data_IF_093542776077
#
_entry.id   IF_093542776077
#
_cell.length_a   1.000
_cell.length_b   1.000
_cell.length_c   1.000
_cell.angle_alpha   90.00
_cell.angle_beta   90.00
_cell.angle_gamma   90.00
#
_symmetry.space_group_name_H-M   'P 1'
#
loop_
_entity.id
_entity.type
_entity.pdbx_description
1 polymer ?
#
# COMPACT_ATOMS: atom_id res chain seq x y z
N UNK A 1 -22.94 63.32 -5.04
CA UNK A 1 -21.85 62.52 -4.28
C UNK A 1 -22.46 61.54 -3.50
N UNK A 2 -23.22 60.73 -3.12
CA UNK A 2 -23.17 59.68 -2.54
C UNK A 2 -22.51 58.91 -1.81
N UNK A 3 -22.77 59.20 -0.23
CA UNK A 3 -22.02 58.93 1.17
C UNK A 3 -22.34 57.24 1.30
N UNK A 4 -21.59 57.07 1.17
CA UNK A 4 -21.64 55.42 1.70
C UNK A 4 -21.01 55.35 3.41
N UNK A 5 -22.79 55.37 3.86
CA UNK A 5 -22.45 54.88 5.20
C UNK A 5 -21.87 53.48 5.69
N UNK A 6 -20.64 53.11 6.40
CA UNK A 6 -19.96 51.79 6.75
C UNK A 6 -20.61 51.65 8.04
N UNK A 7 -21.38 50.97 8.08
CA UNK A 7 -21.29 50.70 9.94
C UNK A 7 -20.43 49.10 10.02
N UNK A 8 -19.72 49.04 11.02
CA UNK A 8 -19.01 48.29 11.63
C UNK A 8 -20.42 47.11 12.83
N UNK A 9 -20.39 46.18 11.81
CA UNK A 9 -21.09 45.29 12.48
C UNK A 9 -20.35 44.57 13.29
N UNK A 10 -20.32 44.32 14.89
CA UNK A 10 -19.85 43.17 15.39
C UNK A 10 -19.48 41.47 14.51
N UNK A 11 -18.46 41.22 15.09
CA UNK A 11 -18.75 39.66 14.01
C UNK A 11 -20.03 38.99 14.98
N UNK A 12 -20.33 38.37 14.15
CA UNK A 12 -21.51 37.59 14.58
C UNK A 12 -20.72 36.27 15.52
N UNK A 13 -21.40 36.33 16.90
CA UNK A 13 -20.56 35.29 17.66
C UNK A 13 -20.20 33.87 17.33
N UNK A 14 -19.05 33.40 17.11
CA UNK A 14 -18.59 32.40 16.86
C UNK A 14 -19.34 31.09 17.80
N UNK A 15 -20.06 30.03 17.01
CA UNK A 15 -20.20 28.89 18.38
C UNK A 15 -19.07 28.58 18.28
N UNK A 16 -18.58 28.72 19.40
CA UNK A 16 -17.37 28.13 20.52
C UNK A 16 -17.93 26.72 21.06
N UNK A 17 -17.75 25.80 20.69
CA UNK A 17 -18.14 24.39 21.72
C UNK A 17 -18.49 24.50 23.41
N UNK A 18 -19.30 24.58 23.68
CA UNK A 18 -19.49 24.95 25.38
C UNK A 18 -19.12 24.09 26.05
N UNK A 19 -18.86 22.89 25.66
CA UNK A 19 -18.07 21.57 25.95
C UNK A 19 -16.31 21.59 26.08
N UNK A 20 -15.83 21.69 27.24
CA UNK A 20 -14.54 21.70 27.58
C UNK A 20 -13.91 20.84 26.51
N UNK A 21 -12.55 21.34 26.29
CA UNK A 21 -12.23 20.05 25.85
C UNK A 21 -11.57 19.01 26.52
N UNK A 22 -11.07 18.39 25.68
CA UNK A 22 -10.21 16.87 26.52
C UNK A 22 -9.00 17.52 26.99
N UNK A 23 -8.70 17.85 28.48
CA UNK A 23 -7.16 17.99 28.79
C UNK A 23 -6.10 16.94 29.42
N UNK A 24 -4.98 16.98 29.22
CA UNK A 24 -4.35 15.88 29.90
C UNK A 24 -4.59 14.94 31.17
N UNK A 25 -5.55 16.43 32.13
CA UNK A 25 -6.10 16.33 33.58
C UNK A 25 -7.32 15.00 33.39
N UNK A 26 -7.98 15.44 32.24
CA UNK A 26 -9.51 14.84 32.50
C UNK A 26 -8.83 13.31 31.92
N UNK A 27 -7.73 13.09 31.15
CA UNK A 27 -7.84 12.17 29.97
C UNK A 27 -6.97 10.92 31.28
N UNK A 28 -6.18 11.79 32.69
CA UNK A 28 -5.64 10.98 33.59
C UNK A 28 -6.47 10.14 34.25
N UNK A 29 -8.03 11.28 34.37
CA UNK A 29 -8.66 10.50 35.11
C UNK A 29 -9.48 9.56 34.94
N UNK A 30 -10.28 9.16 33.72
CA UNK A 30 -11.14 8.35 32.99
C UNK A 30 -9.89 6.79 32.81
N UNK A 31 -9.11 6.80 32.69
CA UNK A 31 -7.55 6.16 32.41
C UNK A 31 -8.15 5.09 32.57
N UNK A 32 -8.66 4.22 33.40
CA UNK A 32 -9.39 2.90 34.06
C UNK A 32 -10.91 3.17 33.98
N UNK A 33 -11.43 4.11 33.31
CA UNK A 33 -13.10 3.91 32.52
C UNK A 33 -13.06 3.04 31.38
N UNK A 34 -13.59 1.77 31.15
CA UNK A 34 -13.75 1.19 29.93
C UNK A 34 -14.99 1.85 29.21
N UNK A 35 -15.83 2.55 29.68
CA UNK A 35 -16.45 3.47 28.72
C UNK A 35 -16.25 5.01 28.09
N UNK A 36 -14.82 5.64 28.53
CA UNK A 36 -14.29 6.80 28.39
C UNK A 36 -13.82 6.26 26.97
N UNK A 37 -14.69 6.98 25.61
CA UNK A 37 -14.02 6.85 24.36
C UNK A 37 -13.28 8.26 24.07
N UNK A 38 -11.85 8.21 24.28
CA UNK A 38 -11.07 9.63 23.53
C UNK A 38 -11.87 10.15 22.65
N UNK A 39 -12.56 11.72 23.02
CA UNK A 39 -13.23 11.89 22.26
C UNK A 39 -13.72 12.97 20.96
N UNK A 40 -13.89 11.20 19.86
CA UNK A 40 -14.12 11.97 18.34
C UNK A 40 -15.29 12.14 18.32
N UNK A 41 -16.00 13.68 18.34
CA UNK A 41 -17.14 13.63 17.94
C UNK A 41 -17.77 12.79 16.71
N UNK A 42 -18.05 12.04 16.98
CA UNK A 42 -18.41 10.80 15.74
C UNK A 42 -20.77 11.67 15.80
N UNK A 43 -20.76 12.04 14.70
CA UNK A 43 -22.15 12.56 14.07
C UNK A 43 -23.16 11.37 14.37
N UNK A 44 -24.53 11.16 15.14
CA UNK A 44 -25.03 10.34 14.89
C UNK A 44 -25.47 9.68 13.11
N UNK A 45 -25.70 8.06 13.70
CA UNK A 45 -25.71 7.52 12.06
C UNK A 45 -26.82 8.43 11.07
N UNK A 46 -27.74 8.96 11.23
CA UNK A 46 -28.85 9.59 10.52
C UNK A 46 -27.99 10.82 9.76
N UNK A 47 -27.11 11.29 10.39
CA UNK A 47 -26.32 12.45 9.87
C UNK A 47 -25.09 12.36 9.05
N UNK A 48 -24.82 10.61 9.06
CA UNK A 48 -23.57 10.78 8.15
C UNK A 48 -24.03 10.58 6.68
N UNK A 49 -23.22 11.96 5.70
CA UNK A 49 -23.58 11.75 4.38
C UNK A 49 -22.91 10.64 3.96
N UNK A 50 -23.71 9.95 2.59
CA UNK A 50 -23.63 8.95 2.32
C UNK A 50 -22.02 8.88 1.71
N UNK A 51 -21.25 7.64 1.44
CA UNK A 51 -19.91 7.67 0.71
C UNK A 51 -18.84 8.47 2.00
N UNK A 52 -19.21 8.55 3.40
CA UNK A 52 -18.08 8.79 4.44
C UNK A 52 -18.60 7.41 5.33
N UNK A 53 -17.25 7.33 6.27
CA UNK A 53 -17.12 6.87 7.60
C UNK A 53 -16.91 7.48 8.54
N UNK A 54 -17.43 6.62 9.57
CA UNK A 54 -17.19 6.82 10.91
C UNK A 54 -15.49 6.24 11.35
N UNK A 55 -14.90 6.86 12.00
CA UNK A 55 -13.36 7.18 12.41
C UNK A 55 -13.18 5.64 13.27
N UNK A 56 -14.49 5.46 13.94
CA UNK A 56 -14.30 3.98 14.96
C UNK A 56 -15.31 3.23 13.71
N UNK A 57 -15.91 3.06 12.57
CA UNK A 57 -16.42 2.22 11.43
C UNK A 57 -15.50 1.66 10.78
N UNK A 58 -13.98 3.17 10.55
CA UNK A 58 -12.97 2.65 9.89
C UNK A 58 -12.00 1.63 9.95
N UNK A 59 -11.58 2.09 11.50
CA UNK A 59 -10.91 0.95 12.25
C UNK A 59 -11.32 -0.31 12.33
N UNK A 60 -12.59 -0.60 12.86
CA UNK A 60 -13.32 -1.68 12.74
C UNK A 60 -13.37 -2.69 11.82
N UNK A 61 -13.25 -2.02 10.21
CA UNK A 61 -13.47 -2.37 9.15
C UNK A 61 -12.09 -2.71 8.87
N UNK A 62 -10.73 -1.77 9.25
CA UNK A 62 -9.43 -2.11 9.09
C UNK A 62 -9.12 -3.51 9.64
N UNK A 63 -9.63 -2.90 10.53
CA UNK A 63 -9.10 -4.70 11.66
C UNK A 63 -9.83 -6.13 10.86
N UNK A 64 -11.35 -6.16 10.66
CA UNK A 64 -11.74 -7.49 10.03
C UNK A 64 -11.01 -7.65 8.73
N UNK A 65 -10.80 -6.22 8.03
CA UNK A 65 -9.77 -6.78 6.89
C UNK A 65 -8.46 -7.63 7.20
N UNK A 66 -7.78 -6.91 8.35
CA UNK A 66 -6.35 -7.38 8.52
C UNK A 66 -6.80 -9.16 8.98
N UNK A 67 -7.54 -9.51 9.65
CA UNK A 67 -7.73 -10.41 10.52
C UNK A 67 -8.18 -11.25 8.93
N UNK A 68 -8.77 -11.17 8.26
CA UNK A 68 -8.85 -11.93 7.10
C UNK A 68 -7.88 -12.59 6.26
N UNK A 69 -7.01 -11.08 5.95
CA UNK A 69 -5.55 -11.25 5.45
C UNK A 69 -4.74 -11.69 6.35
N UNK A 70 -4.42 -11.78 7.25
CA UNK A 70 -3.33 -12.20 8.50
C UNK A 70 -3.14 -13.64 8.74
N UNK A 71 -2.35 -14.51 7.95
CA UNK A 71 -1.89 -15.53 8.12
C UNK A 71 -1.98 -16.26 9.57
N UNK A 72 -1.47 -15.33 10.59
CA UNK A 72 -1.68 -15.33 12.08
C UNK A 72 -3.08 -15.65 12.45
N UNK A 73 -4.01 -15.02 12.10
CA UNK A 73 -5.13 -14.89 12.49
C UNK A 73 -5.67 -16.75 12.91
N UNK A 74 -6.39 -16.90 13.67
CA UNK A 74 -7.42 -18.02 13.94
C UNK A 74 -8.30 -18.42 13.45
N UNK A 75 -9.11 -19.31 12.39
CA UNK A 75 -10.21 -19.41 11.94
C UNK A 75 -11.45 -19.23 12.40
N UNK A 76 -11.24 -19.23 13.84
CA UNK A 76 -12.97 -18.60 14.70
C UNK A 76 -12.66 -17.27 14.49
N UNK A 77 -11.48 -15.95 14.28
CA UNK A 77 -11.73 -15.08 14.37
C UNK A 77 -11.98 -14.38 12.94
N UNK A 78 -11.08 -15.28 11.99
CA UNK A 78 -11.41 -15.05 10.26
C UNK A 78 -13.18 -14.96 9.91
N UNK A 79 -13.99 -16.42 10.50
CA UNK A 79 -15.29 -16.48 10.84
C UNK A 79 -15.99 -15.19 11.10
N UNK A 80 -15.67 -15.16 12.32
CA UNK A 80 -16.47 -13.17 12.88
C UNK A 80 -15.90 -12.27 12.19
N UNK A 81 -14.79 -12.17 11.73
CA UNK A 81 -14.23 -11.09 10.72
C UNK A 81 -15.30 -11.12 9.46
N UNK A 82 -15.18 -12.29 8.93
CA UNK A 82 -16.12 -12.23 8.11
C UNK A 82 -17.73 -12.60 8.06
N UNK A 83 -18.24 -12.33 9.32
CA UNK A 83 -20.02 -11.89 9.36
C UNK A 83 -19.51 -10.65 10.14
N UNK A 84 -18.70 -9.82 10.55
CA UNK A 84 -19.06 -8.78 10.72
C UNK A 84 -18.76 -7.75 9.67
N UNK A 85 -17.68 -8.39 8.44
CA UNK A 85 -17.78 -7.67 7.28
C UNK A 85 -19.15 -7.62 6.22
N UNK A 86 -19.80 -8.71 6.58
CA UNK A 86 -21.30 -8.59 5.69
C UNK A 86 -22.04 -8.20 6.22
N UNK A 87 -22.20 -7.83 7.48
CA UNK A 87 -23.28 -7.02 8.55
C UNK A 87 -22.75 -5.79 8.73
N UNK A 88 -22.03 -5.41 8.52
CA UNK A 88 -21.57 -3.62 8.86
C UNK A 88 -22.53 -2.76 8.16
N UNK A 89 -22.93 -1.92 8.59
CA UNK A 89 -23.77 -0.92 8.17
C UNK A 89 -22.72 -0.10 6.93
N UNK A 90 -21.62 0.00 7.66
CA UNK A 90 -20.38 0.30 6.66
C UNK A 90 -20.46 0.22 5.19
N UNK A 91 -20.61 -1.06 4.81
CA UNK A 91 -20.30 -2.27 3.58
C UNK A 91 -21.36 -1.74 2.92
N UNK A 92 -22.56 -1.36 3.46
CA UNK A 92 -23.68 -0.80 2.59
C UNK A 92 -23.55 0.54 2.42
N UNK A 93 -23.14 1.75 3.00
CA UNK A 93 -22.94 3.04 2.74
C UNK A 93 -22.12 3.64 2.28
N UNK A 94 -20.69 2.84 2.12
CA UNK A 94 -19.58 3.25 1.24
C UNK A 94 -19.17 2.55 0.60
N UNK A 95 -19.29 2.65 -0.92
CA UNK A 95 -18.39 2.21 -2.21
C UNK A 95 -17.02 1.35 -1.70
N UNK A 96 -17.27 -0.19 -2.02
CA UNK A 96 -15.71 -1.09 -2.24
C UNK A 96 -14.72 -0.20 -2.92
N UNK A 97 -14.57 0.60 -3.90
CA UNK A 97 -13.49 0.96 -4.52
C UNK A 97 -12.92 1.92 -2.70
N UNK A 98 -13.38 2.99 -2.44
CA UNK A 98 -13.36 3.89 -1.40
C UNK A 98 -12.97 3.24 -0.26
N UNK A 99 -13.32 1.85 0.43
CA UNK A 99 -12.79 1.13 0.77
C UNK A 99 -11.61 0.39 0.92
N UNK A 100 -11.27 0.14 -0.21
CA UNK A 100 -10.04 -0.90 -0.94
C UNK A 100 -9.09 0.28 -0.54
N UNK A 101 -9.04 1.53 -1.40
CA UNK A 101 -8.17 2.81 -1.00
C UNK A 101 -7.74 3.20 0.26
N UNK A 102 -8.44 3.11 1.33
CA UNK A 102 -8.52 2.98 2.95
C UNK A 102 -8.07 1.98 3.13
N UNK A 103 -8.18 0.73 2.80
CA UNK A 103 -7.14 -0.24 3.55
C UNK A 103 -6.02 -0.04 2.56
N UNK A 104 -5.64 -0.24 1.56
CA UNK A 104 -4.11 0.42 0.80
C UNK A 104 -3.51 1.26 1.39
N UNK A 105 -3.40 2.99 2.19
CA UNK A 105 -3.22 3.59 2.50
C UNK A 105 -3.01 3.63 4.09
N UNK A 106 -4.06 2.65 4.70
CA UNK A 106 -4.28 3.27 5.68
C UNK A 106 -4.38 1.82 6.63
N UNK A 107 -3.18 0.58 6.11
CA UNK A 107 -2.74 -0.35 6.41
C UNK A 107 -2.59 -0.10 7.79
N UNK A 108 -3.50 -1.13 9.21
CA UNK A 108 -3.10 -1.11 10.52
C UNK A 108 -1.74 -1.47 11.04
N UNK A 109 -0.55 -1.03 11.69
CA UNK A 109 0.55 -1.32 12.17
C UNK A 109 0.59 -2.31 12.65
N UNK A 110 0.97 -3.84 12.41
CA UNK A 110 0.66 -4.92 12.45
C UNK A 110 2.10 -4.62 13.48
N UNK A 111 1.41 -5.21 15.21
CA UNK A 111 2.54 -5.11 16.10
C UNK A 111 3.16 -6.60 16.12
N UNK A 112 4.37 -6.83 15.08
CA UNK A 112 5.29 -7.42 15.26
C UNK A 112 6.36 -7.36 16.18
N UNK A 113 5.74 -8.30 17.47
CA UNK A 113 6.65 -8.46 18.58
C UNK A 113 8.53 -8.49 17.88
N UNK A 114 9.06 -9.03 17.02
CA UNK A 114 9.70 -9.42 16.14
C UNK A 114 10.25 -8.72 14.91
N UNK A 115 10.89 -7.65 15.37
CA UNK A 115 11.26 -6.48 14.10
C UNK A 115 12.34 -7.56 13.60
N UNK A 116 11.81 -7.67 12.30
CA UNK A 116 12.82 -7.76 11.09
C UNK A 116 14.02 -6.89 10.92
N UNK A 117 15.24 -6.84 11.33
CA UNK A 117 16.37 -6.22 11.53
C UNK A 117 17.21 -6.88 10.39
N UNK A 118 16.68 -5.44 8.89
CA UNK A 118 17.84 -6.29 7.63
C UNK A 118 18.96 -5.81 7.98
N UNK A 119 19.83 -6.62 7.60
CA UNK A 119 21.16 -6.06 7.77
C UNK A 119 21.85 -4.55 6.79
N UNK A 120 22.29 -3.56 7.82
CA UNK A 120 22.54 -2.33 6.95
C UNK A 120 23.06 -2.55 5.48
N UNK A 121 24.26 -3.73 5.48
CA UNK A 121 24.95 -3.56 4.34
C UNK A 121 23.82 -4.40 3.16
N UNK A 122 23.26 -4.94 3.09
CA UNK A 122 22.22 -5.70 2.55
C UNK A 122 21.18 -4.21 1.86
N UNK A 123 21.06 -3.40 3.07
CA UNK A 123 20.52 -2.33 2.83
C UNK A 123 21.17 -1.61 1.52
N UNK A 124 22.34 -1.16 2.38
CA UNK A 124 23.10 -0.29 0.96
C UNK A 124 23.33 -1.38 -0.42
N UNK A 125 23.82 -2.10 -0.48
CA UNK A 125 23.42 -3.08 -1.77
C UNK A 125 22.67 -3.15 -2.07
N UNK A 126 21.31 -2.91 -1.85
CA UNK A 126 20.26 -2.55 -2.77
C UNK A 126 19.47 -1.36 -2.96
N UNK A 127 20.42 -0.16 -2.13
CA UNK A 127 20.21 1.07 -2.88
C UNK A 127 20.85 1.72 -3.11
N UNK A 128 22.39 1.20 -4.01
CA UNK A 128 23.51 1.37 -4.48
C UNK A 128 22.86 0.53 -6.10
N UNK A 129 22.40 -0.72 -5.58
CA UNK A 129 21.92 -1.51 -7.41
C UNK A 129 21.09 -0.40 -7.62
N UNK A 130 19.88 0.10 -6.90
CA UNK A 130 18.61 0.76 -7.09
C UNK A 130 18.95 2.13 -8.11
N UNK A 131 20.05 2.50 -7.68
CA UNK A 131 20.97 4.18 -8.00
C UNK A 131 21.61 3.35 -9.38
N UNK A 132 21.66 2.57 -9.62
CA UNK A 132 22.54 2.04 -10.78
C UNK A 132 24.33 1.95 -10.56
N UNK A 133 24.47 2.30 -9.29
CA UNK A 133 25.95 1.81 -8.96
C UNK A 133 26.52 0.86 -8.81
N UNK A 134 25.73 -0.22 -8.29
CA UNK A 134 26.08 -1.85 -8.69
C UNK A 134 26.94 -2.52 -9.89
N UNK A 135 28.30 -2.99 -9.02
CA UNK A 135 29.44 -3.74 -10.31
C UNK A 135 28.30 -4.75 -10.70
N UNK A 136 28.40 -4.59 -12.02
CA UNK A 136 27.68 -5.60 -12.90
C UNK A 136 28.11 -7.57 -12.58
N UNK A 137 29.65 -6.88 -12.09
CA UNK A 137 30.02 -7.96 -11.82
C UNK A 137 30.09 -9.32 -10.21
N UNK A 138 29.51 -8.26 -9.63
CA UNK A 138 29.18 -9.03 -8.14
C UNK A 138 27.72 -9.53 -8.06
N UNK A 139 26.64 -9.08 -9.72
CA UNK A 139 25.33 -9.84 -9.43
C UNK A 139 25.99 -11.42 -10.01
N UNK A 140 26.86 -11.60 -10.40
CA UNK A 140 26.98 -13.09 -10.64
C UNK A 140 27.42 -14.10 -9.54
N UNK A 141 27.81 -13.67 -8.94
CA UNK A 141 28.34 -13.88 -7.18
C UNK A 141 27.15 -14.14 -6.65
N UNK A 142 26.34 -12.90 -6.41
CA UNK A 142 24.43 -13.30 -5.62
C UNK A 142 24.10 -14.12 -6.48
N UNK A 143 24.11 -14.84 -7.79
CA UNK A 143 23.61 -15.39 -8.10
C UNK A 143 23.91 -16.83 -7.92
N UNK A 144 24.70 -17.10 -7.48
CA UNK A 144 25.13 -18.61 -6.52
C UNK A 144 24.73 -19.07 -4.93
N UNK A 145 24.47 -17.57 -4.23
CA UNK A 145 23.89 -17.23 -3.03
C UNK A 145 22.56 -16.81 -3.29
N UNK A 146 21.75 -16.76 -4.43
CA UNK A 146 20.39 -17.28 -4.64
C UNK A 146 20.18 -18.21 -4.53
N UNK A 147 20.71 -19.26 -5.05
CA UNK A 147 20.21 -20.87 -4.02
C UNK A 147 20.45 -20.85 -3.27
N UNK A 148 21.28 -19.97 -2.25
CA UNK A 148 20.78 -20.59 -0.60
C UNK A 148 19.38 -19.39 -0.48
N UNK A 149 19.61 -18.30 -0.62
CA UNK A 149 18.66 -17.39 -0.10
C UNK A 149 16.93 -18.00 -0.60
N UNK A 150 16.74 -18.36 -2.03
CA UNK A 150 15.59 -19.34 -2.39
C UNK A 150 15.41 -20.74 -1.60
N UNK A 151 16.03 -21.04 -0.94
CA UNK A 151 16.02 -22.03 0.43
C UNK A 151 14.99 -21.18 1.30
N UNK A 152 15.36 -20.13 1.79
CA UNK A 152 14.59 -18.99 2.79
C UNK A 152 13.21 -18.63 2.34
N UNK A 153 12.65 -18.66 0.98
CA UNK A 153 11.85 -18.26 0.67
C UNK A 153 10.80 -18.93 0.67
N UNK A 154 10.00 -19.48 1.69
CA UNK A 154 9.15 -20.84 1.55
C UNK A 154 8.34 -21.35 1.24
N UNK A 155 8.04 -20.93 -0.25
CA UNK A 155 6.90 -21.29 -1.26
C UNK A 155 8.26 -21.93 -2.57
N UNK A 156 9.17 -21.08 -2.33
CA UNK A 156 10.05 -22.43 -3.57
C UNK A 156 10.40 -23.23 -3.19
N UNK A 157 11.02 -23.42 -2.09
CA UNK A 157 11.59 -25.14 -1.49
C UNK A 157 11.14 -25.95 -2.23
N UNK A 158 9.19 -26.13 -1.85
CA UNK A 158 8.64 -27.09 -2.76
C UNK A 158 8.84 -27.53 -3.73
N UNK A 159 8.87 -26.92 -4.77
CA UNK A 159 9.22 -26.74 -6.17
C UNK A 159 10.74 -26.99 -6.39
N UNK A 160 11.75 -26.69 -5.43
CA UNK A 160 13.15 -27.15 -5.53
C UNK A 160 13.52 -28.62 -4.91
N UNK A 161 12.76 -29.12 -3.81
CA UNK A 161 12.70 -30.51 -3.26
C UNK A 161 12.40 -30.93 -4.61
N UNK A 162 11.18 -30.63 -4.87
CA UNK A 162 10.06 -32.09 -5.82
C UNK A 162 11.29 -31.77 -7.54
N UNK A 163 11.79 -30.62 -7.42
CA UNK A 163 12.76 -30.65 -8.92
C UNK A 163 14.13 -31.29 -8.43
N UNK A 164 14.24 -31.34 -7.49
CA UNK A 164 15.50 -32.71 -6.80
C UNK A 164 15.31 -34.19 -6.65
N UNK A 165 14.13 -34.25 -6.62
CA UNK A 165 13.67 -35.57 -6.57
C UNK A 165 13.17 -36.53 -8.33
N UNK A 166 12.84 -35.64 -8.92
CA UNK A 166 12.67 -35.90 -10.26
C UNK A 166 14.36 -36.53 -11.03
N UNK A 167 13.58 -37.49 -11.89
CA UNK A 167 14.46 -38.50 -12.81
C UNK A 167 15.73 -37.09 -13.63
N UNK A 168 16.95 -37.30 -14.28
CA UNK A 168 18.00 -36.73 -14.70
C UNK A 168 17.19 -36.36 -16.06
N UNK A 169 16.10 -37.41 -16.91
CA UNK A 169 15.80 -36.72 -18.40
C UNK A 169 14.36 -35.97 -17.81
N UNK A 170 13.74 -35.71 -16.50
CA UNK A 170 12.80 -35.14 -16.70
C UNK A 170 13.33 -33.61 -16.35
N UNK A 171 14.18 -33.35 -15.61
CA UNK A 171 14.98 -32.06 -14.78
C UNK A 171 15.46 -31.62 -15.93
N UNK A 172 16.23 -32.44 -17.32
CA UNK A 172 16.45 -31.98 -18.55
C UNK A 172 15.36 -30.76 -19.73
N UNK A 173 13.87 -31.40 -19.25
CA UNK A 173 12.93 -31.35 -20.03
C UNK A 173 12.15 -29.87 -19.37
N UNK A 174 12.23 -29.65 -17.63
CA UNK A 174 12.29 -28.48 -17.34
C UNK A 174 13.35 -27.51 -17.44
N UNK A 175 14.67 -27.87 -17.58
CA UNK A 175 15.14 -26.71 -17.80
C UNK A 175 15.26 -26.31 -19.56
N UNK A 176 14.88 -26.70 -20.46
CA UNK A 176 14.79 -26.39 -21.70
C UNK A 176 12.90 -25.98 -21.29
N UNK A 177 12.26 -26.13 -20.97
CA UNK A 177 10.88 -25.52 -21.05
C UNK A 177 11.54 -23.94 -20.04
N UNK A 178 12.08 -23.88 -19.23
CA UNK A 178 12.68 -22.82 -18.45
C UNK A 178 13.32 -21.72 -19.33
N UNK A 179 14.16 -22.80 -20.41
CA UNK A 179 15.08 -21.52 -21.25
C UNK A 179 13.88 -21.01 -22.69
N UNK A 180 13.03 -21.98 -22.62
CA UNK A 180 12.09 -21.48 -23.56
C UNK A 180 11.67 -20.24 -23.02
N UNK A 181 10.44 -20.33 -22.30
CA UNK A 181 10.17 -19.05 -21.51
C UNK A 181 10.83 -17.91 -21.13
N UNK A 182 12.26 -18.42 -20.51
CA UNK A 182 13.42 -16.66 -20.55
C UNK A 182 13.37 -16.31 -21.84
N UNK A 183 13.59 -17.14 -22.85
CA UNK A 183 13.65 -16.81 -24.03
C UNK A 183 12.80 -16.37 -25.19
N UNK A 184 11.47 -16.50 -24.47
CA UNK A 184 10.24 -15.79 -25.00
C UNK A 184 10.14 -14.59 -24.36
N UNK A 185 10.18 -14.32 -23.06
CA UNK A 185 10.30 -13.19 -21.70
C UNK A 185 11.14 -11.92 -22.37
N UNK A 186 12.82 -12.27 -23.05
CA UNK A 186 13.87 -12.10 -23.52
C UNK A 186 13.02 -11.36 -24.66
N UNK A 187 12.53 -11.75 -25.40
CA UNK A 187 11.97 -11.20 -27.02
C UNK A 187 11.11 -10.30 -26.65
N UNK A 188 10.06 -10.54 -25.66
CA UNK A 188 8.59 -9.24 -25.34
C UNK A 188 9.47 -8.36 -24.59
N UNK A 189 10.24 -8.65 -24.22
CA UNK A 189 11.02 -7.34 -23.39
C UNK A 189 11.99 -6.08 -24.46
N UNK A 190 12.47 -7.07 -25.40
CA UNK A 190 12.91 -6.31 -26.43
C UNK A 190 12.34 -5.67 -27.23
N UNK A 191 10.92 -6.35 -27.84
CA UNK A 191 9.83 -5.93 -28.34
C UNK A 191 10.00 -3.83 -27.23
N UNK A 192 9.61 -4.67 -26.59
CA UNK A 192 8.44 -3.48 -25.88
C UNK A 192 9.71 -2.54 -25.40
N UNK A 193 11.06 -2.43 -25.38
CA UNK A 193 12.26 -1.48 -25.20
C UNK A 193 12.09 -0.98 -26.58
N UNK A 194 12.17 -1.69 -27.72
CA UNK A 194 11.83 -0.89 -29.06
C UNK A 194 10.60 0.06 -29.22
N UNK A 195 9.65 -0.49 -28.92
CA UNK A 195 8.32 0.63 -28.64
C UNK A 195 8.64 1.94 -28.00
N UNK A 196 9.37 1.54 -26.90
CA UNK A 196 9.30 2.50 -26.09
C UNK A 196 10.60 3.76 -26.65
N UNK A 197 11.71 3.05 -27.26
CA UNK A 197 12.65 3.94 -27.90
C UNK A 197 11.55 4.42 -29.02
N UNK A 198 10.99 3.89 -29.65
CA UNK A 198 9.92 4.42 -30.88
C UNK A 198 9.27 5.98 -30.19
N UNK A 199 8.47 5.47 -29.29
CA UNK A 199 8.26 6.67 -28.72
C UNK A 199 8.94 7.54 -27.93
N UNK A 200 9.93 7.38 -27.61
CA UNK A 200 10.55 8.73 -27.46
C UNK A 200 11.29 9.41 -28.76
N UNK A 201 11.40 8.81 -29.74
CA UNK A 201 11.93 9.51 -30.57
C UNK A 201 10.69 10.19 -31.07
N UNK A 202 9.39 10.08 -31.17
CA UNK A 202 8.30 10.80 -31.42
C UNK A 202 8.18 11.58 -30.65
N UNK A 203 8.36 11.91 -29.61
CA UNK A 203 8.40 13.29 -28.28
C UNK A 203 9.11 13.89 -28.56
N UNK A 204 10.38 13.55 -29.09
CA UNK A 204 11.85 14.36 -29.22
C UNK A 204 11.43 15.53 -30.67
N UNK A 205 11.02 14.60 -31.38
CA UNK A 205 10.70 15.02 -32.36
C UNK A 205 8.97 16.23 -32.49
N UNK A 206 8.17 15.75 -32.01
CA UNK A 206 6.80 16.66 -31.17
C UNK A 206 7.80 17.60 -30.88
N UNK A 207 8.40 17.86 -29.39
CA UNK A 207 9.20 18.81 -28.55
C UNK A 207 9.66 19.67 -29.31
N UNK A 208 10.73 19.36 -30.59
CA UNK A 208 11.21 20.18 -31.77
C UNK A 208 10.20 20.88 -32.23
N UNK A 209 9.17 20.28 -32.81
CA UNK A 209 8.26 21.03 -33.66
C UNK A 209 7.38 22.15 -32.78
N UNK A 210 7.17 21.66 -31.82
CA UNK A 210 6.41 22.34 -30.62
C UNK A 210 7.48 23.82 -30.28
N UNK A 211 8.80 23.65 -30.51
CA UNK A 211 9.97 24.40 -30.25
C UNK A 211 9.65 25.29 -31.50
N UNK A 212 9.90 25.33 -32.19
CA UNK A 212 9.88 25.83 -33.79
C UNK A 212 8.78 27.05 -33.42
N UNK A 213 7.43 26.02 -33.18
CA UNK A 213 6.08 27.15 -33.37
C UNK A 213 6.61 28.17 -32.38
N UNK A 214 6.84 28.59 -31.48
CA UNK A 214 6.70 28.82 -30.23
C UNK A 214 8.35 29.95 -30.56
N UNK A 215 9.08 29.68 -31.78
CA UNK A 215 9.82 30.80 -31.93
C UNK A 215 9.55 31.76 -33.26
N UNK A 216 8.14 31.10 -33.85
CA UNK A 216 7.41 32.11 -34.76
C UNK A 216 6.30 32.99 -34.84
N UNK A 217 6.24 33.03 -33.56
CA UNK A 217 4.77 33.84 -32.89
C UNK A 217 5.58 34.99 -31.98
#
# INVERSE_FOLDING_TARGET
MNKMNITSTDPVERWTSTKDLPTRESEFLHRNDPMWEYGFYEPPVERIPKDKLMFREALEYLRCRQELLSETSSEPQRKQAAQLMSDHVVTARVNSETLDDIYEYFRPFERKDKQKVVNRHALAELQDHLQGHSDERKILDEAQDVGKKLRQISDNAKFLDEYQRLEDQEKEKVREAIAQLRQEEHERLNKRLGQIGEMEKSAQEAMKKAVEEKKHK
#
